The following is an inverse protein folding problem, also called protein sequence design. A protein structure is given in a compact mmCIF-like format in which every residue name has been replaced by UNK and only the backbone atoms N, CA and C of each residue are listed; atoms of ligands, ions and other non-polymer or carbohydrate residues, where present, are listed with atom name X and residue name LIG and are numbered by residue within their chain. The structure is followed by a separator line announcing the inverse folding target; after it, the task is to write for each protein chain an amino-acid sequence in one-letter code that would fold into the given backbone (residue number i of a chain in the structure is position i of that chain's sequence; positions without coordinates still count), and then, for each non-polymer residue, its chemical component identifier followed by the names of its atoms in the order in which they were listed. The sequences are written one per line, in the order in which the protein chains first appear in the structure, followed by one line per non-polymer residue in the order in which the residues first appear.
data_IF_048897943603
#
_entry.id   IF_048897943603
#
_cell.length_a   1.000
_cell.length_b   1.000
_cell.length_c   1.000
_cell.angle_alpha   90.00
_cell.angle_beta   90.00
_cell.angle_gamma   90.00
#
_symmetry.space_group_name_H-M   'P 1'
#
loop_
_entity.id
_entity.type
_entity.pdbx_description
1 polymer ?
#
# COMPACT_ATOMS: atom_id res chain seq x y z
N UNK A 1 -22.11 -11.16 4.55
CA UNK A 1 -21.35 -12.17 4.22
C UNK A 1 -21.04 -13.38 4.85
N UNK A 2 -20.58 -13.06 6.23
CA UNK A 2 -20.71 -14.09 7.37
C UNK A 2 -22.21 -14.54 7.51
N UNK A 3 -23.09 -13.82 6.92
CA UNK A 3 -24.60 -14.88 7.34
C UNK A 3 -24.76 -15.80 5.99
N UNK A 4 -24.05 -15.50 4.59
CA UNK A 4 -24.36 -16.40 3.85
C UNK A 4 -23.37 -17.67 4.17
N UNK A 5 -22.16 -17.41 4.75
CA UNK A 5 -21.24 -18.71 5.21
C UNK A 5 -22.36 -19.61 6.33
N UNK A 6 -23.00 -18.95 7.14
CA UNK A 6 -23.60 -19.85 8.19
C UNK A 6 -25.25 -20.09 7.16
N UNK A 7 -25.79 -19.33 6.34
CA UNK A 7 -26.56 -19.89 5.65
C UNK A 7 -26.31 -21.42 4.65
N UNK A 8 -25.05 -21.24 4.05
CA UNK A 8 -24.53 -21.86 3.00
C UNK A 8 -24.13 -23.15 4.11
N UNK A 9 -23.03 -23.47 5.12
CA UNK A 9 -22.59 -24.58 6.09
C UNK A 9 -23.94 -25.26 6.47
N UNK A 10 -24.50 -24.47 7.14
CA UNK A 10 -26.13 -25.24 7.47
C UNK A 10 -26.73 -26.04 6.74
N UNK A 11 -27.16 -25.38 5.52
CA UNK A 11 -27.32 -26.89 4.74
C UNK A 11 -26.84 -27.45 4.02
N UNK A 12 -25.52 -27.26 3.54
CA UNK A 12 -25.10 -28.12 3.44
C UNK A 12 -23.94 -29.00 4.16
N UNK A 13 -24.13 -28.95 5.16
CA UNK A 13 -23.47 -29.61 6.52
C UNK A 13 -24.76 -29.77 7.24
N UNK A 14 -25.51 -30.97 7.78
CA UNK A 14 -26.58 -30.76 8.59
C UNK A 14 -26.00 -31.16 9.88
N UNK A 15 -25.16 -31.85 10.02
CA UNK A 15 -24.48 -31.86 10.96
C UNK A 15 -24.34 -31.05 12.54
N UNK A 16 -23.78 -29.53 11.46
CA UNK A 16 -23.69 -28.16 12.15
C UNK A 16 -24.93 -27.40 12.69
N UNK A 17 -26.04 -28.44 12.39
CA UNK A 17 -27.01 -27.83 12.92
C UNK A 17 -27.17 -28.37 14.33
N UNK A 18 -26.64 -29.47 14.86
CA UNK A 18 -26.38 -29.72 16.30
C UNK A 18 -25.51 -28.63 17.22
N UNK A 19 -24.92 -27.83 16.48
CA UNK A 19 -23.97 -27.06 17.02
C UNK A 19 -24.24 -25.17 16.31
N UNK A 20 -25.30 -25.52 16.29
CA UNK A 20 -26.24 -23.97 15.67
C UNK A 20 -25.78 -22.61 16.83
N UNK A 21 -25.59 -22.91 17.58
CA UNK A 21 -26.14 -21.77 18.65
C UNK A 21 -23.79 -21.44 18.53
N UNK A 22 -23.03 -22.44 18.98
CA UNK A 22 -21.57 -22.38 18.80
C UNK A 22 -21.38 -21.72 17.71
N UNK A 23 -21.96 -22.33 16.50
CA UNK A 23 -21.40 -21.51 15.06
C UNK A 23 -21.92 -20.52 14.95
N UNK A 24 -23.00 -20.02 15.43
CA UNK A 24 -23.26 -18.38 15.06
C UNK A 24 -22.79 -17.57 16.12
N UNK A 25 -22.52 -17.81 17.14
CA UNK A 25 -21.65 -17.16 18.19
C UNK A 25 -20.12 -16.87 17.47
N UNK A 26 -19.61 -18.27 17.24
CA UNK A 26 -18.19 -17.68 16.23
C UNK A 26 -18.16 -17.12 15.24
N UNK A 27 -19.27 -17.40 14.08
CA UNK A 27 -19.39 -16.24 13.37
C UNK A 27 -19.81 -14.82 13.48
N UNK A 28 -20.09 -14.21 14.42
CA UNK A 28 -20.68 -13.03 15.17
C UNK A 28 -19.08 -12.36 15.67
N UNK A 29 -19.07 -13.12 16.28
CA UNK A 29 -17.09 -12.88 17.22
C UNK A 29 -16.63 -12.79 15.74
N UNK A 30 -16.31 -13.46 14.87
CA UNK A 30 -15.49 -13.16 13.15
C UNK A 30 -15.83 -11.65 12.71
N UNK A 31 -17.07 -11.05 12.52
CA UNK A 31 -17.58 -9.93 12.13
C UNK A 31 -17.19 -8.63 12.91
N UNK A 32 -17.41 -8.98 14.10
CA UNK A 32 -17.13 -8.28 15.30
C UNK A 32 -15.92 -7.65 15.57
N UNK A 33 -14.87 -8.92 15.62
CA UNK A 33 -13.39 -9.14 15.28
C UNK A 33 -12.79 -7.94 14.91
N UNK A 34 -12.96 -7.24 13.66
CA UNK A 34 -12.21 -6.71 12.98
C UNK A 34 -12.52 -4.86 13.15
N UNK A 35 -13.71 -4.54 13.96
CA UNK A 35 -13.69 -3.14 14.43
C UNK A 35 -13.01 -2.69 15.94
N UNK A 36 -13.73 -4.16 16.51
CA UNK A 36 -12.98 -3.88 17.73
C UNK A 36 -11.62 -3.95 17.70
N UNK A 37 -10.96 -4.57 17.15
CA UNK A 37 -9.14 -4.90 16.93
C UNK A 37 -8.86 -3.39 16.33
N UNK A 38 -9.48 -2.91 15.78
CA UNK A 38 -9.11 -1.61 15.15
C UNK A 38 -9.33 -0.57 16.07
N UNK A 39 -9.95 -0.81 17.11
CA UNK A 39 -10.56 -0.01 18.01
C UNK A 39 -9.28 0.33 19.31
N UNK A 40 -8.82 -0.78 19.67
CA UNK A 40 -7.76 -1.47 20.25
C UNK A 40 -6.53 -1.04 19.99
N UNK A 41 -6.07 -1.26 18.43
CA UNK A 41 -4.81 -1.34 17.91
C UNK A 41 -4.41 0.44 17.88
N UNK A 42 -5.81 1.06 17.58
CA UNK A 42 -5.81 2.45 17.82
C UNK A 42 -5.60 3.62 18.55
N UNK A 43 -6.01 2.94 20.05
CA UNK A 43 -5.46 3.15 21.11
C UNK A 43 -4.92 3.22 22.03
N UNK A 44 -3.92 1.78 21.54
CA UNK A 44 -2.55 0.85 22.39
C UNK A 44 -2.03 1.32 21.66
N UNK A 45 -1.93 0.94 20.33
CA UNK A 45 -0.38 0.75 19.65
C UNK A 45 0.41 -0.33 19.93
N UNK A 46 -0.67 -1.71 20.51
CA UNK A 46 -0.12 -2.84 21.43
C UNK A 46 -0.19 -4.05 19.60
N UNK A 47 1.10 -4.33 19.37
CA UNK A 47 1.18 -5.30 18.33
C UNK A 47 0.54 -6.59 18.10
N UNK A 48 0.28 -7.10 19.25
CA UNK A 48 -0.47 -7.98 19.39
C UNK A 48 -2.50 -7.79 18.45
N UNK A 49 -2.79 -6.69 19.39
CA UNK A 49 -3.87 -6.35 18.26
C UNK A 49 -4.25 -5.50 16.80
N UNK A 50 -3.06 -5.22 16.27
CA UNK A 50 -2.57 -5.13 15.22
C UNK A 50 -2.62 -6.59 14.27
N UNK A 51 -1.76 -7.72 14.84
CA UNK A 51 -1.89 -9.00 14.35
C UNK A 51 -3.00 -9.64 14.06
N UNK A 52 -4.00 -9.50 15.63
CA UNK A 52 -5.61 -9.82 15.09
C UNK A 52 -6.06 -8.81 14.43
N UNK A 53 -6.23 -8.01 14.55
CA UNK A 53 -7.03 -7.00 13.25
C UNK A 53 -6.11 -7.45 11.79
N UNK A 54 -5.42 -7.73 11.28
CA UNK A 54 -5.12 -8.12 10.10
C UNK A 54 -5.12 -9.19 10.14
N UNK A 55 -5.37 -10.50 11.06
CA UNK A 55 -5.94 -12.08 10.67
C UNK A 55 -7.20 -11.33 10.30
N UNK A 56 -8.28 -10.99 11.26
CA UNK A 56 -9.52 -10.78 11.18
C UNK A 56 -9.83 -10.42 9.92
N UNK A 57 -8.94 -9.11 9.12
CA UNK A 57 -9.33 -8.68 8.23
C UNK A 57 -8.80 -9.68 6.56
N UNK A 58 -7.95 -10.50 6.88
CA UNK A 58 -7.70 -11.23 6.53
C UNK A 58 -8.77 -12.69 5.77
N UNK A 59 -9.46 -12.77 7.26
CA UNK A 59 -10.42 -13.67 7.21
C UNK A 59 -11.31 -12.98 6.11
N UNK A 60 -12.19 -11.90 6.82
CA UNK A 60 -13.22 -11.36 5.91
C UNK A 60 -12.62 -10.75 4.25
N UNK A 61 -11.42 -10.89 4.01
CA UNK A 61 -11.31 -11.20 2.32
C UNK A 61 -11.30 -12.50 2.08
N UNK A 62 -10.80 -13.45 2.70
CA UNK A 62 -11.23 -15.04 1.97
C UNK A 62 -12.91 -15.06 2.33
N UNK A 63 -13.44 -14.66 3.20
CA UNK A 63 -15.19 -14.83 2.93
C UNK A 63 -15.85 -13.70 1.97
N UNK A 64 -15.17 -12.45 1.34
CA UNK A 64 -15.74 -11.76 0.63
C UNK A 64 -15.35 -12.51 -1.20
N UNK A 65 -14.09 -12.75 -1.09
CA UNK A 65 -13.81 -13.93 -2.31
C UNK A 65 -15.13 -14.98 -2.70
N UNK A 66 -14.97 -15.66 -1.50
CA UNK A 66 -15.94 -16.69 -1.22
C UNK A 66 -17.35 -16.65 -1.57
N UNK A 67 -17.95 -15.53 -1.27
CA UNK A 67 -19.43 -14.99 -1.09
C UNK A 67 -20.00 -15.42 -2.59
N UNK A 68 -19.61 -14.55 -3.67
CA UNK A 68 -20.47 -14.93 -5.02
C UNK A 68 -20.09 -16.75 -5.81
N UNK A 69 -19.18 -17.14 -5.40
CA UNK A 69 -18.90 -18.39 -6.13
C UNK A 69 -19.62 -19.40 -5.07
N UNK A 70 -19.83 -19.04 -4.24
CA UNK A 70 -20.93 -19.46 -2.80
C UNK A 70 -22.41 -19.28 -3.06
N UNK A 71 -22.57 -18.45 -3.78
CA UNK A 71 -24.34 -17.80 -4.29
C UNK A 71 -24.41 -18.97 -5.67
N UNK A 72 -23.60 -18.59 -6.47
CA UNK A 72 -23.91 -19.58 -7.22
C UNK A 72 -24.13 -21.15 -7.62
N UNK A 73 -22.92 -21.63 -6.56
CA UNK A 73 -23.17 -23.50 -6.34
C UNK A 73 -24.38 -23.45 -5.63
N UNK A 74 -24.66 -22.12 -4.53
CA UNK A 74 -26.45 -22.83 -4.11
C UNK A 74 -27.50 -22.74 -4.80
N UNK A 75 -27.52 -21.65 -6.11
CA UNK A 75 -28.31 -21.40 -7.24
C UNK A 75 -28.49 -22.99 -8.25
N UNK A 76 -26.81 -23.23 -8.40
CA UNK A 76 -26.75 -24.56 -8.87
C UNK A 76 -27.40 -25.72 -8.10
N UNK A 77 -26.83 -26.12 -7.09
CA UNK A 77 -27.02 -27.03 -6.20
C UNK A 77 -28.74 -26.75 -5.80
N UNK A 78 -29.61 -25.74 -6.35
CA UNK A 78 -31.04 -25.73 -6.07
C UNK A 78 -32.05 -26.41 -7.62
N UNK A 79 -31.20 -26.64 -8.41
CA UNK A 79 -31.96 -26.87 -9.84
C UNK A 79 -31.53 -28.25 -9.88
N UNK A 80 -30.55 -29.07 -9.01
CA UNK A 80 -30.26 -30.62 -8.57
C UNK A 80 -31.25 -31.64 -8.03
N UNK A 81 -31.74 -30.99 -6.65
CA UNK A 81 -32.46 -31.66 -5.87
C UNK A 81 -32.99 -30.76 -4.96
N UNK A 82 -33.89 -30.93 -4.20
CA UNK A 82 -34.92 -30.16 -3.30
C UNK A 82 -34.00 -30.18 -2.20
N UNK A 83 -34.58 -29.26 -1.14
CA UNK A 83 -33.64 -28.52 -0.04
C UNK A 83 -33.60 -29.59 1.01
N UNK A 84 -32.51 -29.38 1.94
CA UNK A 84 -31.84 -30.70 2.68
C UNK A 84 -33.05 -30.89 3.59
N UNK A 85 -33.41 -32.11 4.08
CA UNK A 85 -34.29 -32.61 5.38
C UNK A 85 -33.92 -31.98 6.37
N UNK A 86 -35.13 -31.75 7.45
CA UNK A 86 -34.84 -31.33 8.22
C UNK A 86 -33.92 -33.08 9.58
N UNK A 87 -34.37 -33.88 9.36
CA UNK A 87 -33.22 -34.75 9.53
C UNK A 87 -32.28 -35.20 8.35
N UNK A 88 -31.52 -35.11 9.15
CA UNK A 88 -30.16 -35.61 8.04
C UNK A 88 -30.36 -37.50 8.00
N UNK A 89 -30.22 -37.58 6.18
CA UNK A 89 -30.43 -39.09 5.99
C UNK A 89 -28.58 -39.68 6.43
N UNK A 90 -28.29 -40.95 6.39
CA UNK A 90 -27.00 -41.08 6.67
C UNK A 90 -25.87 -40.79 5.67
N UNK A 91 -26.53 -40.27 4.43
CA UNK A 91 -25.33 -40.26 2.93
C UNK A 91 -26.52 -39.22 2.81
N UNK A 92 -24.90 -38.41 2.15
CA UNK A 92 -24.71 -36.76 1.48
C UNK A 92 -25.28 -36.94 0.06
N UNK A 93 -26.95 -36.11 0.08
CA UNK A 93 -27.38 -35.66 -1.20
C UNK A 93 -26.53 -34.94 -2.72
N UNK A 94 -26.90 -35.64 -3.30
CA UNK A 94 -25.75 -34.84 -4.56
C UNK A 94 -26.10 -33.13 -4.34
N UNK A 95 -26.98 -32.50 -3.81
CA UNK A 95 -27.14 -31.47 -3.59
C UNK A 95 -25.99 -30.60 -2.76
N UNK A 96 -26.10 -31.70 -1.62
CA UNK A 96 -25.19 -31.08 -0.47
C UNK A 96 -23.64 -31.49 -1.19
N UNK A 97 -23.31 -32.53 -1.64
CA UNK A 97 -21.93 -32.72 -2.60
C UNK A 97 -21.51 -31.62 -2.91
N UNK A 98 -22.52 -31.10 -4.16
CA UNK A 98 -22.19 -29.98 -4.72
C UNK A 98 -22.03 -28.80 -4.20
N UNK A 99 -22.59 -28.26 -3.00
CA UNK A 99 -22.55 -26.96 -2.09
C UNK A 99 -21.77 -27.30 -1.68
N UNK A 100 -21.64 -28.65 -0.51
CA UNK A 100 -20.31 -28.40 0.66
C UNK A 100 -19.41 -28.75 0.31
N UNK A 101 -19.04 -29.70 -0.79
CA UNK A 101 -17.31 -29.50 -1.17
C UNK A 101 -17.12 -28.12 -2.14
N UNK A 102 -18.09 -27.89 -3.15
CA UNK A 102 -17.91 -27.07 -3.63
C UNK A 102 -17.43 -25.99 -3.16
N UNK A 103 -17.97 -25.75 -1.85
CA UNK A 103 -18.01 -24.50 -1.20
C UNK A 103 -16.73 -24.50 -0.41
N UNK A 104 -16.48 -25.45 -0.11
CA UNK A 104 -15.04 -25.93 0.86
C UNK A 104 -13.76 -25.54 0.17
N UNK A 105 -13.91 -26.18 -1.02
CA UNK A 105 -13.00 -26.13 -2.57
C UNK A 105 -12.64 -24.48 -3.20
N UNK A 106 -13.73 -23.85 -2.90
CA UNK A 106 -13.59 -22.20 -2.95
C UNK A 106 -13.06 -21.13 -1.63
N UNK A 107 -13.76 -22.09 -0.74
CA UNK A 107 -13.01 -21.20 0.75
C UNK A 107 -11.17 -22.08 0.43
N UNK A 108 -11.22 -22.85 0.54
CA UNK A 108 -9.82 -23.49 0.38
C UNK A 108 -8.84 -22.53 -0.74
N UNK A 109 -9.63 -22.36 -2.05
CA UNK A 109 -9.08 -21.47 -3.37
C UNK A 109 -8.52 -20.07 -2.74
N UNK A 110 -9.56 -19.59 -2.18
CA UNK A 110 -9.79 -18.23 -1.50
C UNK A 110 -8.46 -18.08 -0.71
N UNK A 111 -7.94 -18.98 0.50
CA UNK A 111 -7.82 -18.97 1.65
C UNK A 111 -6.12 -19.35 0.84
N UNK A 112 -5.46 -19.74 -0.37
CA UNK A 112 -4.76 -20.43 -0.72
C UNK A 112 -4.10 -19.24 -1.40
N UNK A 113 -4.87 -18.54 -2.25
CA UNK A 113 -4.62 -17.22 -2.76
C UNK A 113 -4.24 -16.60 -1.96
N UNK A 114 -4.99 -15.82 -0.64
CA UNK A 114 -4.76 -14.87 0.53
C UNK A 114 -3.42 -15.28 1.06
N UNK A 115 -3.42 -16.65 1.06
CA UNK A 115 -1.85 -16.90 1.69
C UNK A 115 -0.42 -16.91 1.09
N UNK A 116 -0.42 -17.56 -0.52
CA UNK A 116 0.35 -17.11 -0.98
C UNK A 116 0.50 -15.17 -1.22
N UNK A 117 -0.18 -14.59 -1.22
CA UNK A 117 -0.02 -12.75 -1.03
C UNK A 117 0.44 -12.63 0.41
N UNK A 118 0.13 -13.57 1.45
CA UNK A 118 0.78 -13.07 2.93
C UNK A 118 2.46 -13.64 2.66
N UNK A 119 2.52 -14.53 2.00
CA UNK A 119 3.39 -15.07 2.52
C UNK A 119 5.45 -14.83 1.08
N UNK A 120 4.36 -14.81 0.26
CA UNK A 120 5.09 -14.56 -1.24
C UNK A 120 5.10 -13.31 -2.07
N UNK A 121 3.62 -12.96 -1.94
CA UNK A 121 3.46 -11.66 -2.57
C UNK A 121 3.71 -10.31 -2.12
N UNK A 122 3.84 -10.35 -0.67
CA UNK A 122 4.47 -9.21 -0.08
C UNK A 122 6.16 -8.89 -0.23
N UNK A 123 6.53 -9.85 -0.76
CA UNK A 123 8.42 -10.42 -0.81
C UNK A 123 8.58 -10.31 -2.50
N UNK A 124 7.75 -10.21 -2.98
CA UNK A 124 8.04 -10.02 -4.72
C UNK A 124 8.41 -9.12 -5.29
N UNK A 125 9.29 -8.39 -5.03
CA UNK A 125 9.58 -6.60 -5.18
C UNK A 125 10.14 -7.32 -6.75
N UNK A 126 9.64 -5.94 -6.91
CA UNK A 126 9.86 -5.82 -9.05
C UNK A 126 10.49 -4.33 -8.84
N UNK A 127 11.42 -4.51 -9.80
CA UNK A 127 11.86 -2.58 -10.20
C UNK A 127 11.44 -2.41 -11.45
N UNK A 128 10.74 -1.31 -11.44
CA UNK A 128 10.26 -1.00 -12.83
C UNK A 128 10.73 0.32 -12.86
N UNK A 129 11.27 0.26 -14.59
CA UNK A 129 11.88 1.15 -15.20
C UNK A 129 11.09 2.77 -16.19
N UNK A 130 11.28 3.79 -15.32
CA UNK A 130 10.20 4.80 -16.07
C UNK A 130 11.07 5.83 -16.65
N UNK A 131 10.96 6.18 -17.55
CA UNK A 131 11.60 6.87 -18.50
C UNK A 131 10.76 8.24 -18.72
N UNK A 132 10.91 9.45 -18.38
CA UNK A 132 10.34 10.67 -18.34
C UNK A 132 11.23 11.92 -18.99
N UNK A 133 10.92 12.27 -19.54
CA UNK A 133 11.34 13.10 -20.66
C UNK A 133 11.08 14.73 -19.97
N UNK A 134 12.14 15.75 -19.61
CA UNK A 134 11.89 16.87 -18.97
C UNK A 134 12.29 17.98 -19.93
N UNK A 135 11.42 18.90 -20.23
CA UNK A 135 11.62 20.19 -21.08
C UNK A 135 12.99 20.83 -19.78
N UNK A 136 13.66 21.05 -20.67
CA UNK A 136 14.58 21.92 -20.22
C UNK A 136 15.38 21.73 -19.05
N UNK A 137 16.02 19.89 -18.97
CA UNK A 137 17.02 18.82 -18.51
C UNK A 137 18.08 20.15 -18.74
N UNK A 138 19.01 20.56 -18.34
CA UNK A 138 20.02 20.23 -18.71
C UNK A 138 20.92 19.15 -19.69
N UNK A 139 21.43 18.83 -20.45
CA UNK A 139 22.42 18.14 -20.88
C UNK A 139 23.04 17.14 -20.19
N UNK A 140 23.21 17.53 -19.10
CA UNK A 140 24.60 17.39 -17.95
C UNK A 140 23.96 16.19 -17.31
N UNK A 141 22.15 16.35 -17.15
CA UNK A 141 21.68 15.69 -16.45
C UNK A 141 20.77 14.57 -17.04
N UNK A 142 21.17 14.67 -18.50
CA UNK A 142 20.66 13.55 -19.51
C UNK A 142 20.60 11.99 -19.21
N UNK A 143 19.93 11.25 -18.64
CA UNK A 143 20.19 9.98 -18.34
C UNK A 143 20.37 9.67 -16.76
N UNK A 144 19.79 11.25 -15.85
CA UNK A 144 20.05 11.30 -14.51
C UNK A 144 18.95 10.05 -13.93
N UNK A 145 19.45 9.32 -13.12
CA UNK A 145 18.45 8.37 -12.29
C UNK A 145 18.06 8.48 -11.14
N UNK A 146 16.59 8.77 -10.74
CA UNK A 146 16.02 8.83 -8.99
C UNK A 146 15.41 7.56 -9.34
N UNK A 147 16.13 6.81 -7.58
CA UNK A 147 15.58 5.65 -7.58
C UNK A 147 14.21 5.88 -6.03
N UNK A 148 13.27 5.41 -6.77
CA UNK A 148 11.98 6.05 -5.82
C UNK A 148 11.65 4.79 -4.86
N UNK A 149 11.12 4.76 -4.14
CA UNK A 149 10.40 4.15 -2.84
C UNK A 149 9.81 4.74 -1.51
N UNK A 150 8.56 4.15 -1.42
CA UNK A 150 7.50 4.60 -1.03
C UNK A 150 6.64 3.85 -0.23
N UNK A 151 6.05 4.38 1.08
CA UNK A 151 4.92 3.68 1.49
C UNK A 151 5.74 2.22 2.23
N UNK A 152 6.72 2.66 3.18
CA UNK A 152 7.52 1.25 3.91
C UNK A 152 7.30 0.99 4.73
N UNK A 153 6.15 2.05 5.65
CA UNK A 153 5.25 1.68 6.96
C UNK A 153 6.39 0.26 7.41
N UNK A 154 7.47 0.49 8.35
CA UNK A 154 8.48 0.25 8.91
C UNK A 154 7.56 -0.26 10.04
N UNK A 155 7.53 -1.24 10.63
CA UNK A 155 6.36 -1.69 12.16
C UNK A 155 6.10 -3.20 12.06
N UNK A 156 5.05 -3.72 12.27
CA UNK A 156 4.88 -5.03 12.73
C UNK A 156 5.34 -5.83 11.25
N UNK A 157 4.92 -5.77 9.94
CA UNK A 157 5.42 -6.18 9.10
C UNK A 157 6.38 -6.34 8.06
N UNK A 158 6.89 -4.83 8.40
CA UNK A 158 7.71 -4.48 7.54
C UNK A 158 9.32 -4.39 8.96
N UNK A 159 9.56 -5.58 9.27
CA UNK A 159 11.29 -5.25 9.74
C UNK A 159 12.35 -5.50 9.45
N UNK A 160 13.40 -6.02 9.83
CA UNK A 160 14.91 -5.37 9.00
C UNK A 160 15.17 -6.42 7.48
N UNK A 161 14.23 -7.94 8.03
CA UNK A 161 14.31 -8.65 7.02
C UNK A 161 13.74 -8.16 5.42
N UNK A 162 12.63 -7.82 5.78
CA UNK A 162 11.57 -7.06 4.53
C UNK A 162 12.49 -5.72 4.04
N UNK A 163 13.51 -5.18 5.38
CA UNK A 163 13.82 -3.88 4.40
C UNK A 163 14.62 -3.95 3.94
N UNK A 164 16.10 -5.47 4.52
CA UNK A 164 17.02 -5.49 3.91
C UNK A 164 16.87 -6.04 2.03
N UNK A 165 15.47 -6.90 1.89
CA UNK A 165 15.43 -7.31 0.64
C UNK A 165 14.72 -6.59 -0.13
N UNK A 166 14.19 -5.26 -0.13
CA UNK A 166 13.58 -4.41 -0.98
C UNK A 166 14.48 -3.06 -1.31
N UNK A 167 15.36 -2.84 0.05
CA UNK A 167 16.77 -1.57 -0.05
C UNK A 167 17.94 -2.56 -1.24
N UNK A 168 18.12 -3.56 -1.07
CA UNK A 168 18.87 -3.98 -2.05
C UNK A 168 18.74 -4.22 -3.39
N UNK A 169 17.30 -4.04 -3.63
CA UNK A 169 16.82 -3.50 -4.77
C UNK A 169 17.11 -2.25 -5.30
N UNK A 170 16.64 -1.80 -4.30
CA UNK A 170 17.12 -0.19 -4.71
C UNK A 170 18.59 0.24 -4.52
N UNK A 171 19.16 -0.32 -4.17
CA UNK A 171 20.70 -0.36 -4.09
C UNK A 171 20.95 -0.59 -5.69
N UNK A 172 20.47 -1.65 -5.95
CA UNK A 172 20.66 -2.41 -7.68
C UNK A 172 20.24 -1.55 -8.86
N UNK A 173 19.54 -0.16 -8.33
CA UNK A 173 19.26 0.34 -9.27
C UNK A 173 20.61 1.54 -9.35
N UNK A 174 21.57 1.32 -8.81
CA UNK A 174 22.49 2.55 -8.95
C UNK A 174 21.95 3.94 -9.33
N UNK A 175 21.04 4.66 -8.17
CA UNK A 175 20.39 6.28 -8.41
C UNK A 175 21.40 6.98 -8.38
N UNK A 176 21.23 7.91 -8.53
CA UNK A 176 22.07 9.59 -8.70
C UNK A 176 21.45 9.84 -7.21
N UNK A 177 20.23 10.21 -7.12
CA UNK A 177 19.44 10.57 -6.26
C UNK A 177 18.14 9.07 -5.72
N UNK A 178 18.21 8.94 -4.26
CA UNK A 178 17.11 8.64 -3.01
C UNK A 178 15.96 9.49 -2.77
N UNK A 179 14.72 8.94 -3.72
CA UNK A 179 13.52 9.58 -2.97
C UNK A 179 12.77 8.73 -2.11
N UNK A 180 12.28 8.66 -0.98
CA UNK A 180 11.29 8.27 -0.28
C UNK A 180 9.84 9.21 -0.41
N UNK A 181 8.52 8.85 -0.76
CA UNK A 181 7.97 9.49 -0.70
C UNK A 181 6.62 9.31 0.24
N UNK A 182 6.64 9.31 1.22
CA UNK A 182 6.14 9.15 2.27
C UNK A 182 5.94 7.98 3.02
N UNK A 183 5.20 7.76 4.49
CA UNK A 183 4.47 6.62 4.75
C UNK A 183 5.66 5.60 5.61
N UNK A 184 6.77 6.52 6.05
CA UNK A 184 8.17 5.89 6.43
C UNK A 184 7.87 5.02 7.20
N UNK A 185 7.00 4.80 8.85
CA UNK A 185 6.64 4.05 9.63
C UNK A 185 5.28 4.17 10.01
N UNK A 186 4.79 2.57 10.24
CA UNK A 186 3.59 2.41 10.64
C UNK A 186 3.38 2.14 12.24
N UNK A 187 1.91 3.51 12.74
CA UNK A 187 1.63 4.03 13.60
C UNK A 187 1.90 3.91 15.01
N UNK A 188 3.18 2.97 15.21
CA UNK A 188 4.01 2.87 16.55
C UNK A 188 6.06 3.61 16.25
N UNK A 189 5.77 4.80 16.92
CA UNK A 189 7.21 5.30 16.86
C UNK A 189 8.37 4.58 17.46
N UNK A 190 8.40 3.38 18.18
CA UNK A 190 9.18 2.17 18.69
C UNK A 190 10.16 1.96 17.20
N UNK A 191 9.30 2.13 16.05
CA UNK A 191 10.07 1.49 14.99
C UNK A 191 10.69 2.35 14.13
N UNK A 192 10.41 4.22 14.72
CA UNK A 192 11.54 5.15 13.88
C UNK A 192 13.35 4.70 13.92
N UNK A 193 13.78 4.47 14.58
CA UNK A 193 15.51 3.87 15.11
C UNK A 193 15.53 3.15 14.23
N UNK A 194 14.71 1.97 13.85
CA UNK A 194 14.70 0.95 12.53
C UNK A 194 15.17 1.52 11.34
N UNK A 195 14.04 2.09 11.07
CA UNK A 195 13.62 3.36 9.93
C UNK A 195 14.81 4.11 9.66
N UNK A 196 15.06 4.64 10.80
CA UNK A 196 16.52 5.69 10.72
C UNK A 196 18.23 4.92 10.03
N UNK A 197 18.05 3.86 10.73
CA UNK A 197 19.52 2.56 10.47
C UNK A 197 19.32 2.68 9.24
N UNK A 198 18.32 1.73 8.44
CA UNK A 198 17.80 1.83 6.95
C UNK A 198 18.28 2.52 6.23
N UNK A 199 17.97 4.12 6.78
CA UNK A 199 17.89 4.51 5.59
C UNK A 199 19.30 5.78 5.27
N UNK A 200 19.86 5.32 6.53
CA UNK A 200 21.47 5.76 7.40
C UNK A 200 22.25 4.93 6.24
N UNK A 201 21.81 3.75 6.14
CA UNK A 201 22.46 2.73 5.08
C UNK A 201 22.53 3.24 3.80
N UNK A 202 21.88 4.62 3.09
CA UNK A 202 21.61 4.40 1.34
C UNK A 202 22.36 4.96 1.12
N UNK A 203 23.10 5.42 0.57
CA UNK A 203 24.10 5.81 -0.23
C UNK A 203 23.61 6.63 -1.91
N UNK A 204 23.81 7.60 -2.02
CA UNK A 204 23.32 8.27 -3.65
C UNK A 204 24.00 9.43 -3.63
N UNK A 205 24.69 9.48 -4.87
CA UNK A 205 25.48 11.25 -5.48
C UNK A 205 25.02 12.00 -4.66
N UNK A 206 23.33 12.73 -5.23
CA UNK A 206 22.88 13.71 -4.32
C UNK A 206 21.93 13.24 -3.47
N UNK A 207 22.17 12.41 -2.52
CA UNK A 207 21.89 12.05 -0.95
C UNK A 207 20.70 10.95 -1.56
N UNK A 208 19.96 11.15 0.06
CA UNK A 208 18.31 10.76 0.62
C UNK A 208 17.87 11.42 0.71
N UNK A 209 16.61 11.66 -0.14
CA UNK A 209 15.44 12.86 0.04
C UNK A 209 14.00 12.28 0.60
N UNK A 210 13.08 12.86 1.33
CA UNK A 210 12.19 11.99 1.79
C UNK A 210 11.12 13.05 2.49
N UNK A 211 9.33 13.03 2.20
CA UNK A 211 8.37 14.03 2.94
C UNK A 211 7.99 12.68 3.47
N UNK A 212 7.28 13.05 4.15
CA UNK A 212 6.08 12.55 5.26
C UNK A 212 4.69 12.30 4.34
N UNK A 213 4.14 10.96 4.60
CA UNK A 213 2.83 10.45 4.54
C UNK A 213 1.58 10.53 5.71
N UNK A 214 0.74 10.27 5.83
CA UNK A 214 -0.12 10.48 6.34
C UNK A 214 -0.29 9.06 7.82
N UNK A 215 0.66 8.21 7.51
CA UNK A 215 0.65 7.03 8.73
C UNK A 215 1.90 7.75 9.80
N UNK A 216 2.75 8.53 8.86
CA UNK A 216 4.12 9.17 9.72
C UNK A 216 3.58 10.20 10.98
N UNK A 217 2.59 11.14 10.10
CA UNK A 217 1.57 11.69 11.13
C UNK A 217 0.71 11.09 12.02
N UNK A 218 0.66 9.58 11.72
CA UNK A 218 -0.40 9.12 12.87
C UNK A 218 0.85 8.40 14.15
N UNK A 219 1.78 8.10 13.19
CA UNK A 219 3.16 7.95 14.18
C UNK A 219 4.08 8.71 15.08
N UNK A 220 3.65 10.17 14.53
CA UNK A 220 3.93 11.34 15.13
C UNK A 220 5.47 12.55 14.55
N UNK A 221 4.79 12.99 13.06
CA UNK A 221 5.35 13.81 12.43
C UNK A 221 6.61 14.76 13.11
N UNK A 222 6.64 15.28 14.34
CA UNK A 222 7.85 15.74 14.52
C UNK A 222 8.73 14.58 15.07
N UNK A 223 8.80 13.62 15.53
CA UNK A 223 9.40 12.59 15.92
C UNK A 223 10.44 12.18 15.03
N UNK A 224 9.52 11.69 13.71
CA UNK A 224 9.90 10.94 12.41
C UNK A 224 11.03 12.36 11.97
N UNK A 225 10.39 13.44 11.90
CA UNK A 225 11.56 14.85 10.93
C UNK A 225 12.53 14.84 12.03
N UNK A 226 12.89 14.52 13.34
CA UNK A 226 13.89 15.02 14.11
C UNK A 226 14.71 14.14 13.71
N UNK A 227 14.21 12.94 13.71
CA UNK A 227 14.82 11.41 13.62
C UNK A 227 15.69 11.59 12.25
N UNK A 228 14.90 11.47 11.43
CA UNK A 228 15.79 11.88 9.92
C UNK A 228 16.86 13.13 10.20
N UNK A 229 16.48 14.34 10.78
CA UNK A 229 17.44 15.52 10.48
C UNK A 229 18.67 15.00 11.09
N UNK A 230 18.31 14.41 12.23
CA UNK A 230 19.93 14.22 13.50
C UNK A 230 20.50 12.79 12.65
N UNK A 231 20.18 12.50 11.59
CA UNK A 231 20.65 11.42 10.80
C UNK A 231 21.15 11.91 9.54
N UNK A 232 21.37 13.18 9.44
CA UNK A 232 21.23 13.86 7.90
C UNK A 232 20.73 13.54 6.94
N UNK A 233 19.49 12.95 6.63
CA UNK A 233 18.62 12.89 5.64
C UNK A 233 17.72 14.22 5.88
N UNK A 234 17.52 14.59 4.62
CA UNK A 234 16.63 15.73 4.12
C UNK A 234 15.64 15.29 4.13
N UNK A 235 14.43 16.05 5.28
CA UNK A 235 13.11 15.92 4.63
C UNK A 235 12.45 17.28 4.69
N UNK A 236 11.98 16.85 2.99
CA UNK A 236 11.40 18.05 2.19
C UNK A 236 9.49 18.51 2.68
N UNK A 237 9.71 18.93 3.89
CA UNK A 237 8.64 19.17 4.30
C UNK A 237 7.96 20.93 4.28
N UNK A 238 7.60 20.75 2.71
CA UNK A 238 7.08 22.24 2.28
C UNK A 238 8.35 22.73 1.84
N UNK A 239 9.52 22.09 1.09
CA UNK A 239 10.84 22.52 1.41
C UNK A 239 11.63 22.31 -0.94
N UNK A 240 12.33 23.14 -1.29
CA UNK A 240 12.57 23.11 -2.12
C UNK A 240 14.32 22.81 -2.13
N UNK A 241 15.00 22.05 -2.90
CA UNK A 241 16.27 21.95 -3.15
C UNK A 241 16.88 22.06 -4.80
N UNK A 242 17.48 22.74 -5.04
CA UNK A 242 18.36 22.57 -6.16
C UNK A 242 19.16 21.56 -6.51
N UNK A 243 19.09 20.67 -7.50
CA UNK A 243 19.96 19.68 -7.69
C UNK A 243 21.11 20.02 -8.80
N UNK A 244 22.21 20.41 -8.67
CA UNK A 244 22.63 20.65 -9.64
C UNK A 244 23.85 19.62 -10.86
N UNK A 245 23.82 19.70 -12.06
CA UNK A 245 24.59 19.67 -13.00
C UNK A 245 25.88 19.76 -13.08
N UNK A 246 26.83 19.19 -14.02
CA UNK A 246 28.06 19.75 -13.85
C UNK A 246 28.23 20.61 -14.79
N UNK A 247 27.75 21.15 -15.65
CA UNK A 247 27.55 22.77 -16.56
C UNK A 247 26.73 24.14 -15.52
N UNK A 248 26.79 23.54 -14.27
CA UNK A 248 25.96 24.62 -13.52
C UNK A 248 24.21 24.82 -13.75
N UNK A 249 23.77 23.81 -14.59
CA UNK A 249 22.25 24.22 -14.46
C UNK A 249 21.89 22.77 -13.72
N UNK A 250 20.77 23.11 -13.62
CA UNK A 250 20.18 21.89 -12.46
C UNK A 250 18.53 21.98 -12.83
N UNK A 251 17.35 20.84 -12.11
CA UNK A 251 16.35 21.15 -11.62
C UNK A 251 16.13 20.67 -9.98
N UNK A 252 15.12 21.55 -9.72
CA UNK A 252 14.23 21.72 -8.63
C UNK A 252 13.65 20.84 -7.92
N UNK A 253 14.12 20.08 -6.81
CA UNK A 253 13.25 19.08 -6.07
C UNK A 253 12.68 19.59 -5.28
N UNK A 254 11.27 19.43 -5.29
CA UNK A 254 10.28 20.01 -4.30
C UNK A 254 9.32 18.93 -3.82
N UNK A 255 9.56 19.14 -2.01
CA UNK A 255 8.94 18.23 -1.37
C UNK A 255 7.63 19.07 -0.58
N UNK A 256 6.64 18.69 -0.89
CA UNK A 256 5.42 19.36 -0.22
C UNK A 256 4.66 18.29 1.05
N UNK A 257 4.14 18.38 2.26
CA UNK A 257 3.76 18.02 3.20
C UNK A 257 2.38 17.32 2.86
N UNK A 258 2.15 16.52 3.99
CA UNK A 258 1.01 15.34 3.71
C UNK A 258 -0.56 16.38 3.95
N UNK A 259 -1.29 15.81 3.05
CA UNK A 259 -2.89 16.47 3.46
C UNK A 259 -3.35 16.18 4.86
N UNK A 260 -2.91 15.40 5.48
CA UNK A 260 -2.91 14.92 6.80
C UNK A 260 -2.70 15.46 7.91
N UNK A 261 -1.54 16.60 7.33
CA UNK A 261 -0.36 17.87 8.30
C UNK A 261 -1.60 18.57 8.51
N UNK A 262 -2.49 18.77 7.99
CA UNK A 262 -3.61 20.20 8.08
C UNK A 262 -4.38 20.10 8.88
N UNK A 263 -4.40 18.75 8.88
CA UNK A 263 -5.60 18.22 10.07
C UNK A 263 -4.87 18.14 11.22
N UNK A 264 -4.26 17.56 11.56
CA UNK A 264 -3.37 17.14 12.69
C UNK A 264 -2.46 18.47 13.17
N UNK A 265 -3.21 19.84 12.64
CA UNK A 265 -2.19 20.81 13.67
C UNK A 265 -0.78 21.11 12.95
N UNK A 266 -0.23 20.50 11.53
CA UNK A 266 0.62 20.64 10.72
C UNK A 266 0.66 21.37 9.85
N UNK A 267 1.04 22.09 9.10
CA UNK A 267 1.26 23.16 7.96
C UNK A 267 0.20 22.94 6.62
N UNK A 268 -0.20 21.28 6.11
CA UNK A 268 -0.14 20.48 5.28
C UNK A 268 0.66 21.34 3.89
N UNK A 269 -0.03 20.64 2.65
CA UNK A 269 0.90 20.94 1.55
C UNK A 269 1.30 21.85 1.07
N UNK A 270 2.31 22.84 0.72
CA UNK A 270 2.42 24.39 0.54
C UNK A 270 3.61 24.33 -0.76
N UNK A 271 2.84 24.24 -1.99
CA UNK A 271 3.96 23.79 -2.97
C UNK A 271 4.52 25.51 -3.27
N UNK A 272 3.64 26.65 -2.90
CA UNK A 272 4.22 27.79 -3.24
C UNK A 272 5.84 28.34 -2.00
N UNK A 273 5.26 27.90 -0.78
CA UNK A 273 6.89 27.74 -0.01
C UNK A 273 7.69 26.69 -0.73
N UNK A 274 6.97 25.60 -0.97
CA UNK A 274 8.80 24.90 -1.39
C UNK A 274 9.59 25.77 -2.97
N UNK A 275 8.29 26.29 -3.49
CA UNK A 275 8.59 26.82 -5.02
C UNK A 275 9.99 28.62 -4.40
N UNK A 276 9.16 29.06 -3.26
CA UNK A 276 10.06 30.41 -3.12
C UNK A 276 11.75 29.99 -2.85
N UNK A 277 12.26 28.48 -2.51
CA UNK A 277 13.28 28.32 -2.26
C UNK A 277 14.40 27.43 -3.40
N UNK A 278 13.73 27.79 -4.67
CA UNK A 278 14.08 27.36 -6.05
C UNK A 278 14.62 28.09 -6.63
N UNK A 279 15.86 28.45 -7.71
CA UNK A 279 14.89 29.38 -9.10
C UNK A 279 13.63 28.89 -9.74
N UNK A 280 13.38 30.26 -10.29
CA UNK A 280 12.55 29.40 -11.39
C UNK A 280 12.32 29.56 -12.68
N UNK A 281 13.83 29.00 -12.99
CA UNK A 281 14.42 29.20 -14.51
C UNK A 281 14.45 27.55 -14.62
N UNK A 282 14.57 26.82 -13.94
CA UNK A 282 14.98 25.73 -13.83
C UNK A 282 13.55 24.53 -13.78
N UNK A 283 13.84 23.33 -14.21
CA UNK A 283 12.63 22.31 -14.16
C UNK A 283 12.53 21.73 -13.23
N UNK A 284 10.93 21.29 -12.72
CA UNK A 284 10.54 20.84 -11.18
C UNK A 284 9.79 19.75 -10.99
N UNK A 285 10.97 19.03 -10.21
CA UNK A 285 9.76 17.60 -10.00
C UNK A 285 9.77 17.96 -8.53
N UNK A 286 7.97 17.00 -7.93
CA UNK A 286 7.80 17.25 -7.36
C UNK A 286 7.88 15.71 -6.66
N UNK A 287 7.99 16.10 -5.12
CA UNK A 287 7.39 14.66 -4.21
C UNK A 287 6.40 15.14 -3.32
N UNK A 288 5.11 14.00 -3.65
CA UNK A 288 4.04 14.50 -2.85
C UNK A 288 3.05 13.23 -2.23
N UNK A 289 2.97 12.99 -1.46
CA UNK A 289 2.71 11.49 -0.66
C UNK A 289 1.37 11.04 -1.58
N UNK A 290 0.04 11.94 -1.28
CA UNK A 290 -0.95 11.08 -2.11
C UNK A 290 -0.88 11.80 -3.85
N UNK A 291 -1.26 10.91 -4.56
CA UNK A 291 -1.44 11.18 -6.17
C UNK A 291 -2.38 12.23 -6.30
N UNK A 292 -3.45 12.43 -6.04
CA UNK A 292 -4.63 13.83 -5.92
C UNK A 292 -4.22 15.03 -5.86
N UNK A 293 -2.83 14.92 -5.53
CA UNK A 293 -2.38 16.76 -5.58
C UNK A 293 -2.01 16.92 -6.76
N UNK A 294 -2.18 16.42 -7.80
CA UNK A 294 -1.61 16.74 -9.16
C UNK A 294 -2.68 17.48 -9.47
N UNK A 295 -3.75 17.12 -9.33
CA UNK A 295 -4.83 18.10 -9.95
C UNK A 295 -5.08 19.55 -9.20
N UNK A 296 -4.16 19.59 -8.03
CA UNK A 296 -3.90 21.09 -8.00
C UNK A 296 -2.58 21.79 -8.48
N UNK A 297 -1.71 21.03 -8.88
CA UNK A 297 -0.78 21.59 -9.46
C UNK A 297 0.35 20.78 -10.63
N UNK A 298 -0.78 20.65 -11.81
CA UNK A 298 -0.22 20.12 -12.80
C UNK A 298 -0.12 21.11 -13.62
N UNK A 299 0.57 21.21 -14.56
CA UNK A 299 1.51 22.13 -15.57
C UNK A 299 2.66 23.22 -14.65
N UNK A 300 2.53 23.44 -13.18
CA UNK A 300 3.65 23.95 -12.57
C UNK A 300 5.00 23.15 -12.13
N UNK A 301 4.86 21.62 -12.40
CA UNK A 301 5.77 20.61 -12.47
C UNK A 301 5.85 19.76 -13.82
N UNK A 302 7.21 19.64 -13.71
CA UNK A 302 7.35 18.47 -15.13
C UNK A 302 6.97 17.28 -14.71
N UNK A 303 7.00 16.64 -13.47
CA UNK A 303 6.91 15.78 -12.70
C UNK A 303 6.76 15.70 -11.42
N UNK A 304 5.74 14.47 -11.03
CA UNK A 304 4.82 14.36 -9.81
C UNK A 304 5.48 13.13 -9.67
N UNK A 305 5.94 12.83 -8.34
CA UNK A 305 6.24 11.48 -7.88
C UNK A 305 5.21 11.10 -6.76
N UNK A 306 4.54 9.80 -6.20
CA UNK A 306 3.85 9.60 -5.40
C UNK A 306 3.54 8.09 -5.18
N UNK A 307 2.99 8.04 -3.65
CA UNK A 307 2.67 6.57 -3.58
C UNK A 307 1.01 6.66 -2.92
N UNK A 308 1.08 6.25 -1.52
CA UNK A 308 0.01 6.36 -0.50
C UNK A 308 -1.29 4.82 -0.93
N UNK A 309 -1.19 4.59 -2.56
CA UNK A 309 -2.28 3.97 -2.66
C UNK A 309 -2.23 2.44 -2.77
N UNK A 310 -1.00 2.36 -2.30
CA UNK A 310 -0.07 0.85 -2.28
C UNK A 310 -0.76 -0.27 -3.54
N UNK A 311 -1.01 0.20 -4.92
CA UNK A 311 -1.23 -0.23 -6.45
C UNK A 311 -2.82 -0.49 -6.07
N UNK A 312 -3.53 -0.52 -5.16
CA UNK A 312 -4.55 -0.71 -4.63
C UNK A 312 -4.33 -2.12 -3.70
N UNK A 313 -3.38 -2.53 -3.71
CA UNK A 313 -2.71 -4.15 -2.21
C UNK A 313 -3.56 -5.44 -3.04
N UNK A 314 -4.76 -5.31 -3.63
CA UNK A 314 -5.42 -6.42 -3.37
C UNK A 314 -6.15 -6.55 -4.50
N UNK A 315 -5.89 -7.23 -5.75
CA UNK A 315 -6.03 -7.03 -7.18
C UNK A 315 -6.28 -8.39 -7.53
N UNK A 316 -7.40 -9.17 -7.13
CA UNK A 316 -8.00 -10.49 -7.30
C UNK A 316 -9.04 -10.41 -8.53
N UNK A 317 -7.47 -10.35 -9.74
CA UNK A 317 -8.08 -10.49 -11.14
C UNK A 317 -8.32 -8.96 -11.92
N UNK A 318 -8.67 -8.19 -11.09
CA UNK A 318 -8.98 -6.84 -11.48
C UNK A 318 -8.43 -6.08 -10.33
N UNK A 319 -8.49 -5.32 -9.99
CA UNK A 319 -7.97 -3.52 -9.31
C UNK A 319 -9.45 -2.68 -8.82
N UNK A 320 -9.88 -3.66 -7.04
CA UNK A 320 -10.97 -2.95 -6.71
C UNK A 320 -10.65 -1.20 -6.65
N UNK A 321 -9.77 -0.91 -6.32
CA UNK A 321 -9.36 0.24 -6.01
C UNK A 321 -9.41 1.60 -7.15
N UNK A 322 -9.62 1.37 -8.58
CA UNK A 322 -10.07 1.87 -9.74
C UNK A 322 -11.62 2.43 -9.96
N UNK A 323 -12.15 1.98 -8.90
CA UNK A 323 -14.26 2.02 -8.76
C UNK A 323 -13.76 3.65 -7.95
N UNK A 324 -12.69 3.76 -7.22
CA UNK A 324 -12.81 4.73 -6.23
C UNK A 324 -11.73 5.57 -5.88
N UNK A 325 -10.49 5.30 -6.88
CA UNK A 325 -9.50 5.89 -7.06
C UNK A 325 -8.91 6.69 -8.58
N UNK A 326 -9.02 8.06 -8.96
CA UNK A 326 -8.44 8.28 -10.07
C UNK A 326 -6.52 8.02 -10.23
N UNK A 327 -5.88 7.82 -9.54
CA UNK A 327 -4.65 7.18 -10.02
C UNK A 327 -4.59 6.20 -8.77
N UNK A 328 -4.01 5.15 -9.32
CA UNK A 328 -3.75 4.34 -8.43
C UNK A 328 -2.27 3.84 -8.46
N UNK A 329 -1.63 3.56 -9.44
CA UNK A 329 -0.28 3.14 -9.64
C UNK A 329 0.39 3.23 -11.48
N UNK A 330 1.24 3.53 -11.60
CA UNK A 330 1.95 3.43 -13.22
C UNK A 330 2.34 5.13 -13.31
N UNK A 331 2.04 5.31 -14.20
CA UNK A 331 2.49 6.72 -14.81
C UNK A 331 0.74 7.39 -15.48
N UNK A 332 0.62 8.80 -15.05
CA UNK A 332 0.53 9.66 -15.94
C UNK A 332 0.22 10.32 -16.42
N UNK A 333 -0.91 11.42 -17.26
CA UNK A 333 -0.60 12.44 -18.29
C UNK A 333 -1.53 13.67 -17.58
N UNK A 334 -0.92 14.41 -16.64
CA UNK A 334 -1.59 15.53 -16.61
C UNK A 334 -1.91 17.10 -16.33
N UNK A 335 -2.14 17.66 -17.63
CA UNK A 335 -2.62 18.80 -17.99
C UNK A 335 -0.76 19.51 -17.81
N UNK A 336 0.31 18.95 -18.77
CA UNK A 336 1.62 18.86 -19.01
C UNK A 336 2.26 18.67 -17.52
N UNK A 337 2.08 17.83 -16.93
CA UNK A 337 2.45 17.21 -15.77
C UNK A 337 2.64 15.65 -16.03
N UNK A 338 3.78 14.76 -15.82
CA UNK A 338 3.79 13.40 -15.56
C UNK A 338 3.46 13.01 -14.45
N UNK A 339 2.46 12.28 -13.84
CA UNK A 339 2.20 11.95 -12.62
C UNK A 339 2.73 10.38 -12.57
N UNK A 340 3.73 10.02 -11.78
CA UNK A 340 3.75 8.46 -10.90
C UNK A 340 3.33 8.15 -10.05
N UNK A 341 2.86 7.12 -9.91
CA UNK A 341 2.17 6.95 -8.53
C UNK A 341 3.10 5.34 -8.29
N UNK A 342 3.86 5.28 -7.57
CA UNK A 342 4.32 4.32 -6.58
C UNK A 342 3.51 2.69 -6.02
N UNK A 343 3.77 1.90 -6.50
CA UNK A 343 2.74 0.62 -5.57
C UNK A 343 3.15 0.65 -3.88
N UNK A 344 4.15 1.20 -3.93
CA UNK A 344 4.48 0.94 -1.98
C UNK A 344 5.64 -0.01 -2.25
N UNK A 345 6.28 -0.54 -0.90
CA UNK A 345 7.40 -1.23 -0.59
C UNK A 345 6.62 -1.93 0.47
N UNK A 346 6.36 -1.68 1.24
CA UNK A 346 5.40 -2.21 2.68
C UNK A 346 4.08 -2.69 2.63
N UNK A 347 3.16 -2.57 3.36
CA UNK A 347 2.18 -3.63 3.88
C UNK A 347 1.13 -2.95 4.46
N UNK A 348 0.06 -2.11 4.38
CA UNK A 348 -1.31 -1.62 5.04
C UNK A 348 -2.22 -2.39 5.69
N UNK A 349 -2.61 -2.38 6.63
CA UNK A 349 -3.60 -3.37 7.07
C UNK A 349 -2.90 -4.95 7.10
N UNK A 350 -3.86 -5.67 6.71
CA UNK A 350 -3.66 -6.87 6.19
C UNK A 350 -2.02 -7.35 5.53
N UNK A 351 -1.24 -8.25 5.98
CA UNK A 351 -0.08 -7.76 5.46
C UNK A 351 0.01 -8.78 3.64
N UNK A 352 -1.13 -8.68 2.83
CA UNK A 352 -1.12 -9.47 2.13
C UNK A 352 -1.48 -8.17 0.69
N UNK A 353 -0.61 -8.83 -0.37
CA UNK A 353 -0.19 -8.61 -1.45
C UNK A 353 -0.46 -9.29 -2.50
N UNK A 354 -1.65 -8.56 -3.49
CA UNK A 354 -1.80 -9.70 -5.00
C UNK A 354 -2.02 -9.19 -6.15
N UNK A 355 -1.13 -9.18 -6.88
CA UNK A 355 -1.61 -8.83 -8.19
C UNK A 355 -1.08 -7.07 -8.23
N UNK A 356 -0.82 -6.32 -6.82
CA UNK A 356 0.44 -5.50 -6.46
C UNK A 356 1.47 -5.51 -6.02
N UNK A 357 2.53 -5.98 -6.38
CA UNK A 357 3.76 -6.30 -6.10
C UNK A 357 4.64 -5.54 -5.17
N UNK A 358 5.43 -5.01 -4.34
CA UNK A 358 6.19 -4.29 -3.86
C UNK A 358 7.17 -3.78 -4.93
N UNK A 359 7.08 -2.12 -5.21
CA UNK A 359 7.99 -1.70 -5.52
C UNK A 359 9.19 -0.87 -5.84
N UNK A 360 10.29 -1.01 -6.29
CA UNK A 360 11.37 0.13 -6.35
C UNK A 360 11.75 1.08 -7.62
N UNK A 361 11.15 1.68 -7.63
CA UNK A 361 10.94 2.59 -9.36
C UNK A 361 12.54 3.26 -9.59
N UNK A 362 13.38 3.07 -10.60
CA UNK A 362 14.06 3.63 -11.56
C UNK A 362 13.59 4.90 -12.45
N UNK A 363 13.66 5.88 -12.01
CA UNK A 363 12.96 6.89 -12.91
C UNK A 363 14.84 7.79 -13.34
N UNK A 364 14.28 7.62 -15.15
CA UNK A 364 15.55 8.19 -16.00
C UNK A 364 15.07 9.14 -16.44
N UNK A 365 15.41 10.37 -15.58
CA UNK A 365 15.55 11.74 -16.93
C UNK A 365 16.03 11.63 -17.87
N UNK A 366 15.57 12.50 -19.19
CA UNK A 366 15.66 12.72 -20.53
C UNK A 366 15.44 13.82 -20.17
N UNK A 367 16.57 14.27 -21.31
CA UNK A 367 16.05 15.93 -22.30
C UNK A 367 15.65 16.34 -23.13
N UNK A 368 14.09 16.75 -22.93
CA UNK A 368 13.45 17.05 -24.51
C UNK A 368 13.46 18.32 -24.88
#
# INVERSE_FOLDING_TARGET
MHALIYLWARDAFPRLQKAKKPFRAALIFLVLLPPVTRLVTSATHAPIAAMVNAFAVTEAMIVLLAALPIIVLRAIGSRIGPPPAKDPAPSMTRRQAVEGLGGLAVLGAGASVIGWGAVRGRHAFVTEEVVVRIKGLPKALDGYVIGQVSDIHVGNFVQERELAEGLDRLREVKADLIVVTGDLVDFDPSYIPMMVRAFAALTARDGVKTILGNHDYYTGAQKVTAALEAAGIDSLVNAGRLIRGGDGGGFALLGVDDATGGRAGGPGPNLARALSMVPDDVPRILLSHQPMTVDYWAGKVALQLSGHTHGGQFNPGFRPADLFMRYVAGRYECAGTTLYVNRGFGVVGPPVRLGAPPEVTKIVLVSA
#
